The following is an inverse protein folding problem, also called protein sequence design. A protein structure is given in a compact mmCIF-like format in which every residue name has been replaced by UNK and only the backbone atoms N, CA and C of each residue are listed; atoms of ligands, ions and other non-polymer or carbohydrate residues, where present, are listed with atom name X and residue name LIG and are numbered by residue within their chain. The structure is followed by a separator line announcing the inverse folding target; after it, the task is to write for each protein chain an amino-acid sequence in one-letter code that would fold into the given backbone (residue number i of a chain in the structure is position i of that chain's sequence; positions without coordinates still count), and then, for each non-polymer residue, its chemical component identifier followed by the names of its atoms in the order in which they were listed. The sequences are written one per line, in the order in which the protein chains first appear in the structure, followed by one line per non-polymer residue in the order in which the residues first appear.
data_IF_249824885219
#
_entry.id   IF_249824885219
#
_cell.length_a   1.000
_cell.length_b   1.000
_cell.length_c   1.000
_cell.angle_alpha   90.00
_cell.angle_beta   90.00
_cell.angle_gamma   90.00
#
_symmetry.space_group_name_H-M   'P 1'
#
loop_
_entity.id
_entity.type
_entity.pdbx_description
1 polymer ?
#
# COMPACT_ATOMS: atom_id res chain seq x y z
N UNK A 1 -4.33 7.26 7.23
CA UNK A 1 -3.74 5.63 6.62
C UNK A 1 -2.50 6.79 5.37
N UNK A 2 -0.98 6.79 5.83
CA UNK A 2 -0.60 6.29 4.55
C UNK A 2 0.04 5.98 3.50
N UNK A 3 -0.43 6.29 1.96
CA UNK A 3 -0.39 5.93 1.10
C UNK A 3 0.71 5.94 0.26
N UNK A 4 1.08 5.29 -0.27
CA UNK A 4 2.30 5.22 -1.07
C UNK A 4 2.15 4.93 -2.23
N UNK A 5 1.99 6.23 -3.29
CA UNK A 5 2.10 5.69 -4.66
C UNK A 5 3.49 5.82 -5.49
N UNK A 6 3.52 5.71 -6.87
CA UNK A 6 4.59 5.87 -7.52
C UNK A 6 4.93 7.61 -7.71
N UNK A 7 3.70 8.32 -7.77
CA UNK A 7 3.67 9.50 -8.12
C UNK A 7 4.17 10.70 -6.67
N UNK A 8 3.32 9.73 -5.71
CA UNK A 8 3.64 10.63 -4.19
C UNK A 8 3.43 9.87 -2.62
N UNK A 9 4.04 10.13 -2.19
CA UNK A 9 2.95 9.99 -0.67
C UNK A 9 1.97 10.76 -0.60
N UNK A 10 0.76 9.95 -0.03
CA UNK A 10 -0.83 10.75 0.12
C UNK A 10 -1.04 10.80 1.74
N UNK A 11 -1.74 11.39 2.54
CA UNK A 11 -2.26 11.30 4.05
C UNK A 11 -3.49 11.26 3.64
N UNK A 12 -4.11 10.20 3.96
CA UNK A 12 -5.59 10.35 3.79
C UNK A 12 -6.38 9.83 5.15
N UNK A 13 -7.47 9.69 5.31
CA UNK A 13 -8.74 9.37 6.29
C UNK A 13 -9.25 8.04 6.04
N UNK A 14 -9.08 7.13 6.04
CA UNK A 14 -9.77 6.04 5.45
C UNK A 14 -11.40 5.81 6.51
N UNK A 15 -12.08 5.59 6.55
CA UNK A 15 -13.09 5.11 7.41
C UNK A 15 -13.76 3.94 6.96
N UNK A 16 -13.60 2.88 7.85
CA UNK A 16 -13.57 1.18 7.89
C UNK A 16 -15.11 1.40 7.76
N UNK A 17 -15.62 -0.13 7.75
CA UNK A 17 -16.79 -0.89 8.09
C UNK A 17 -16.37 -0.88 9.62
N UNK A 18 -17.81 -0.73 10.06
CA UNK A 18 -17.88 -1.86 11.44
C UNK A 18 -19.20 -2.72 11.52
N UNK A 19 -19.83 -2.82 10.55
CA UNK A 19 -20.79 -3.04 10.66
C UNK A 19 -21.08 -5.01 11.13
N UNK A 20 -21.52 -5.39 11.39
CA UNK A 20 -21.80 -6.65 11.90
C UNK A 20 -21.45 -7.64 10.79
N UNK A 21 -20.48 -8.52 10.60
CA UNK A 21 -20.22 -9.29 9.73
C UNK A 21 -19.08 -8.19 8.66
N UNK A 22 -18.73 -7.06 8.85
CA UNK A 22 -17.31 -6.65 8.34
C UNK A 22 -16.15 -7.08 7.95
N UNK A 23 -15.31 -7.17 7.15
CA UNK A 23 -14.65 -8.16 6.83
C UNK A 23 -13.47 -6.97 7.37
N UNK A 24 -12.33 -8.06 8.18
CA UNK A 24 -11.08 -7.87 8.72
C UNK A 24 -10.68 -6.08 7.78
N UNK A 25 -9.67 -5.65 8.17
CA UNK A 25 -8.91 -3.93 8.03
C UNK A 25 -8.36 -4.33 6.53
N UNK A 26 -7.60 -5.17 6.85
CA UNK A 26 -6.35 -5.39 5.62
C UNK A 26 -7.33 -6.19 4.49
N UNK A 27 -8.52 -6.39 4.39
CA UNK A 27 -9.29 -6.82 2.82
C UNK A 27 -9.78 -6.02 2.72
N UNK A 28 -10.85 -4.98 3.37
CA UNK A 28 -11.23 -3.54 3.41
C UNK A 28 -10.43 -2.52 2.35
N UNK A 29 -9.36 -2.71 3.06
CA UNK A 29 -7.86 -1.80 1.86
C UNK A 29 -7.57 -2.63 0.74
N UNK A 30 -7.95 -4.09 0.59
CA UNK A 30 -7.85 -4.44 -0.49
C UNK A 30 -9.18 -4.26 -1.89
N UNK A 31 -9.90 -4.17 -0.72
CA UNK A 31 -10.93 -3.99 -1.84
C UNK A 31 -11.29 -2.48 -2.38
N UNK A 32 -10.66 -1.05 -1.80
CA UNK A 32 -10.09 -0.17 -1.87
C UNK A 32 -8.29 0.11 -3.21
N UNK A 33 -8.23 -1.50 -3.63
CA UNK A 33 -7.25 -1.62 -4.21
C UNK A 33 -5.74 -1.01 -3.58
N UNK A 34 -6.06 -1.04 -2.40
CA UNK A 34 -4.63 -0.79 -1.47
C UNK A 34 -3.86 -2.18 -0.68
N UNK A 35 -2.22 -1.96 -0.71
CA UNK A 35 -2.05 -3.44 -0.55
C UNK A 35 -1.80 -2.99 0.72
N UNK A 36 -1.82 -3.34 2.01
CA UNK A 36 -1.64 -2.86 3.42
C UNK A 36 0.25 -3.22 3.67
N UNK A 37 0.56 -2.26 4.44
CA UNK A 37 2.38 -2.74 4.89
C UNK A 37 1.96 -4.41 6.06
N UNK A 38 1.01 -4.17 6.79
CA UNK A 38 0.79 -5.34 7.73
C UNK A 38 -0.81 -5.55 7.24
N UNK A 39 -0.40 -6.99 7.79
CA UNK A 39 -2.24 -7.35 7.89
C UNK A 39 -3.05 -7.13 9.27
N UNK A 40 -2.19 -6.75 10.17
CA UNK A 40 -2.82 -6.60 11.32
C UNK A 40 -3.25 -5.21 11.27
N UNK A 41 -2.37 -4.20 11.42
CA UNK A 41 -2.62 -2.67 11.65
C UNK A 41 -1.87 -1.78 11.12
N UNK A 42 -2.00 -2.06 9.83
CA UNK A 42 -1.35 -0.94 8.47
C UNK A 42 -1.44 0.22 9.08
N UNK A 43 -0.80 1.19 9.29
CA UNK A 43 -0.25 3.19 9.22
C UNK A 43 -0.10 3.13 7.75
N UNK A 44 -0.15 2.23 6.95
CA UNK A 44 1.21 2.25 5.61
C UNK A 44 0.11 1.39 4.75
N UNK A 45 -0.43 1.80 3.36
CA UNK A 45 -0.86 0.95 2.33
C UNK A 45 0.06 1.48 1.48
N UNK A 46 0.30 1.00 0.02
CA UNK A 46 0.47 0.63 -1.03
C UNK A 46 -0.16 0.84 -2.15
N UNK A 47 -0.25 1.54 -3.34
CA UNK A 47 -0.94 1.17 -4.93
C UNK A 47 -0.63 0.10 -5.20
N UNK A 48 -1.60 -0.69 -6.13
CA UNK A 48 -0.65 -1.98 -6.49
C UNK A 48 0.53 -1.21 -7.78
N UNK A 49 -0.20 -0.12 -8.28
CA UNK A 49 0.76 0.63 -9.10
C UNK A 49 2.23 0.99 -8.63
N UNK A 50 2.40 1.38 -7.63
CA UNK A 50 4.02 1.21 -6.59
C UNK A 50 4.70 0.27 -6.59
N UNK A 51 3.76 -0.87 -6.68
CA UNK A 51 4.26 -2.39 -6.08
C UNK A 51 4.68 -2.78 -7.42
N UNK A 52 4.11 -2.39 -8.86
CA UNK A 52 4.30 -3.52 -10.02
C UNK A 52 5.53 -2.53 -10.49
N UNK A 53 5.70 -1.20 -10.34
CA UNK A 53 6.72 -0.25 -10.40
C UNK A 53 8.09 -0.54 -9.78
N UNK A 54 7.83 -1.04 -8.58
CA UNK A 54 8.93 -1.73 -7.64
C UNK A 54 9.52 -2.80 -8.41
N UNK A 55 8.89 -3.66 -8.88
CA UNK A 55 9.22 -4.71 -9.46
C UNK A 55 9.75 -4.74 -10.74
N UNK A 56 9.43 -4.11 -11.49
CA UNK A 56 10.22 -3.54 -12.78
C UNK A 56 11.43 -3.10 -12.38
N UNK A 57 11.64 -1.99 -11.40
CA UNK A 57 13.20 -1.20 -11.19
C UNK A 57 13.99 -2.15 -10.66
N UNK A 58 13.63 -3.36 -9.16
CA UNK A 58 13.98 -4.34 -9.25
C UNK A 58 14.76 -5.75 -9.92
N UNK A 59 13.86 -5.89 -10.96
CA UNK A 59 14.10 -6.81 -12.11
C UNK A 59 15.18 -6.26 -13.33
N UNK A 60 15.02 -5.07 -13.55
CA UNK A 60 15.96 -4.42 -14.31
C UNK A 60 17.23 -4.26 -14.25
N UNK A 61 17.43 -3.20 -12.80
CA UNK A 61 18.71 -2.41 -12.20
C UNK A 61 18.95 -3.01 -11.19
N UNK A 62 18.01 -4.11 -10.66
CA UNK A 62 18.46 -4.29 -8.69
C UNK A 62 18.38 -3.70 -7.99
N UNK A 63 17.24 -2.90 -8.34
CA UNK A 63 17.13 -1.72 -7.32
C UNK A 63 16.19 -1.63 -5.87
N UNK A 64 17.13 -1.84 -4.77
CA UNK A 64 16.31 -2.17 -3.64
C UNK A 64 15.30 -1.91 -2.98
N UNK A 65 14.80 -1.76 -1.92
CA UNK A 65 13.47 -0.98 -1.47
C UNK A 65 14.03 -0.12 -0.95
N UNK A 66 14.89 0.03 -0.32
CA UNK A 66 14.99 1.47 0.24
C UNK A 66 15.98 2.41 -0.57
N UNK A 67 16.38 1.94 -1.84
CA UNK A 67 16.97 2.76 -3.15
C UNK A 67 15.53 3.46 -3.78
N UNK A 68 14.34 2.67 -4.19
CA UNK A 68 13.34 2.90 -4.48
C UNK A 68 12.86 3.95 -4.22
N UNK A 69 12.81 3.44 -2.30
CA UNK A 69 12.06 4.83 -1.77
C UNK A 69 12.60 5.88 -1.70
N UNK A 70 14.33 5.83 -1.92
CA UNK A 70 14.78 7.24 -1.16
C UNK A 70 15.10 7.85 -3.06
N UNK A 71 14.49 7.62 -3.82
CA UNK A 71 14.20 8.03 -5.02
C UNK A 71 13.54 9.18 -5.34
#
# INVERSE_FOLDING_TARGET
LTIVDVTRVHFITVNYCHCPGSLPVHQQLLWGRLFPETLQRSSTAFTFHVLDNFIWNNLECGTSGSNYFSK
#
